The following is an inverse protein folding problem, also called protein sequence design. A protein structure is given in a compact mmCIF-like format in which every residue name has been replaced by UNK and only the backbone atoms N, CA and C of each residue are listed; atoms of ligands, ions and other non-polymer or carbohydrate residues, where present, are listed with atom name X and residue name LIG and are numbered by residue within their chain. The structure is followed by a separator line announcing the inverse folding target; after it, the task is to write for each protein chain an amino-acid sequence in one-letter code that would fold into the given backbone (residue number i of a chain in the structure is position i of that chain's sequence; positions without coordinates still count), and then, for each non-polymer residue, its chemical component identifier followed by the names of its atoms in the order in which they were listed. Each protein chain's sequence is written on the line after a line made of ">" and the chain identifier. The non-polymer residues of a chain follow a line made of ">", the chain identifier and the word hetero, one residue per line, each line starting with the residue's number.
data_IF_285888524284
#
_entry.id   IF_285888524284
#
_cell.length_a   1.000
_cell.length_b   1.000
_cell.length_c   1.000
_cell.angle_alpha   90.00
_cell.angle_beta   90.00
_cell.angle_gamma   90.00
#
_symmetry.space_group_name_H-M   'P 1'
#
loop_
_entity.id
_entity.type
_entity.pdbx_description
1 polymer ?
#
# COMPACT_ATOMS: atom_id res chain seq x y z
N UNK A 1 35.73 -66.46 27.30
CA UNK A 1 36.71 -65.80 26.88
C UNK A 1 37.11 -65.38 25.48
N UNK A 2 36.40 -64.29 25.03
CA UNK A 2 36.24 -63.62 23.95
C UNK A 2 35.77 -64.20 22.71
N UNK A 3 34.85 -63.74 21.65
CA UNK A 3 34.67 -62.03 21.42
C UNK A 3 34.06 -62.00 19.91
N UNK A 4 32.80 -61.65 19.86
CA UNK A 4 32.67 -60.61 18.45
C UNK A 4 32.10 -61.41 16.97
N UNK A 5 31.38 -61.53 16.87
CA UNK A 5 30.62 -60.77 15.06
C UNK A 5 30.66 -61.57 13.92
N UNK A 6 29.74 -61.83 13.39
CA UNK A 6 29.39 -61.01 11.97
C UNK A 6 28.16 -61.89 11.68
N UNK A 7 26.82 -61.39 11.31
CA UNK A 7 25.98 -61.40 10.62
C UNK A 7 26.34 -60.79 8.96
N UNK A 8 25.73 -61.78 8.06
CA UNK A 8 25.18 -60.77 7.42
C UNK A 8 23.06 -61.49 7.29
N UNK A 9 22.75 -60.86 7.21
CA UNK A 9 21.55 -61.11 6.64
C UNK A 9 21.72 -60.06 5.05
N UNK A 10 21.59 -61.18 4.05
CA UNK A 10 20.91 -60.47 2.54
C UNK A 10 19.42 -60.61 2.32
N UNK A 11 18.64 -59.53 2.17
CA UNK A 11 17.74 -59.85 0.92
C UNK A 11 17.26 -58.55 1.24
N UNK A 12 17.36 -57.85 -0.08
CA UNK A 12 16.61 -56.77 -0.73
C UNK A 12 15.27 -56.99 -0.91
N UNK A 13 14.43 -56.51 -1.06
CA UNK A 13 13.23 -56.35 -2.01
C UNK A 13 13.06 -55.28 -2.12
N UNK A 14 12.85 -54.52 -3.41
CA UNK A 14 12.89 -52.97 -4.12
C UNK A 14 11.33 -53.18 -4.02
N UNK A 15 10.96 -51.89 -2.90
CA UNK A 15 9.64 -51.26 -3.42
C UNK A 15 10.05 -49.90 -3.91
N UNK A 16 10.25 -49.94 -4.96
CA UNK A 16 10.35 -48.54 -6.19
C UNK A 16 8.89 -47.67 -6.07
N UNK A 17 9.03 -46.87 -5.17
CA UNK A 17 8.25 -45.99 -4.46
C UNK A 17 8.02 -44.74 -5.64
N UNK A 18 7.66 -44.60 -6.98
CA UNK A 18 7.73 -43.46 -7.86
C UNK A 18 6.81 -42.47 -6.62
N UNK A 19 7.30 -41.81 -6.13
CA UNK A 19 7.17 -39.81 -5.65
C UNK A 19 6.86 -39.40 -6.70
N UNK A 20 5.62 -39.73 -7.11
CA UNK A 20 5.36 -38.55 -8.29
C UNK A 20 5.10 -38.00 -7.60
N UNK A 21 6.27 -36.54 -7.52
CA UNK A 21 5.82 -35.05 -7.00
C UNK A 21 4.99 -34.34 -7.85
N UNK A 22 3.65 -34.46 -7.01
CA UNK A 22 2.49 -33.36 -7.58
C UNK A 22 3.00 -32.21 -7.05
N UNK A 23 3.18 -32.15 -8.07
CA UNK A 23 3.64 -30.10 -8.32
C UNK A 23 1.95 -30.05 -7.91
N UNK A 24 1.75 -29.36 -6.81
CA UNK A 24 0.67 -28.51 -6.86
C UNK A 24 0.59 -27.21 -7.26
N UNK A 25 0.09 -27.18 -8.83
CA UNK A 25 0.57 -25.99 -9.36
C UNK A 25 -0.52 -25.37 -8.85
N UNK A 26 -0.89 -24.79 -7.70
CA UNK A 26 -1.67 -23.37 -6.86
C UNK A 26 -2.08 -22.56 -7.82
N UNK A 27 -3.17 -23.30 -8.35
CA UNK A 27 -4.31 -22.03 -9.37
C UNK A 27 -4.40 -20.88 -8.19
N UNK A 28 -3.89 -19.63 -8.56
CA UNK A 28 -3.96 -18.57 -7.93
C UNK A 28 -4.79 -17.95 -7.92
N UNK A 29 -6.36 -18.86 -8.40
CA UNK A 29 -7.90 -18.14 -8.87
C UNK A 29 -8.50 -19.50 -8.71
N UNK A 30 -9.54 -18.99 -7.47
CA UNK A 30 -10.59 -19.83 -7.32
C UNK A 30 -11.90 -18.95 -8.50
N UNK A 31 -12.58 -20.00 -9.09
CA UNK A 31 -13.28 -19.77 -9.92
C UNK A 31 -14.38 -20.07 -9.23
N UNK A 32 -15.25 -18.61 -8.96
CA UNK A 32 -17.16 -18.27 -8.04
C UNK A 32 -17.69 -18.62 -9.40
N UNK A 33 -18.08 -18.84 -10.37
CA UNK A 33 -18.45 -19.07 -11.49
C UNK A 33 -18.29 -19.30 -12.96
N UNK A 34 -19.09 -19.41 -14.03
CA UNK A 34 -18.70 -19.95 -14.90
C UNK A 34 -18.44 -19.14 -15.93
N UNK A 35 -17.88 -17.66 -15.28
CA UNK A 35 -17.42 -16.39 -16.03
C UNK A 35 -16.51 -15.45 -14.98
N UNK A 36 -16.58 -16.31 -13.96
CA UNK A 36 -15.65 -15.43 -12.51
C UNK A 36 -14.46 -15.29 -12.27
N UNK A 37 -13.26 -15.53 -12.20
CA UNK A 37 -12.43 -15.77 -11.55
C UNK A 37 -11.95 -15.10 -10.48
N UNK A 38 -11.89 -15.30 -8.99
CA UNK A 38 -11.32 -13.94 -7.97
C UNK A 38 -9.94 -14.67 -7.82
N UNK A 39 -8.68 -13.91 -8.09
CA UNK A 39 -7.32 -14.16 -7.33
C UNK A 39 -7.59 -14.33 -5.79
N UNK A 40 -6.29 -15.26 -5.48
CA UNK A 40 -6.20 -15.69 -4.38
C UNK A 40 -5.41 -14.77 -3.87
N UNK A 41 -5.12 -13.61 -4.25
CA UNK A 41 -4.24 -12.10 -3.54
C UNK A 41 -4.54 -11.49 -2.88
N UNK A 42 -4.47 -10.95 -1.88
CA UNK A 42 -5.06 -9.75 -1.28
C UNK A 42 -5.19 -8.84 -2.19
N UNK A 43 -6.34 -7.80 -2.64
CA UNK A 43 -6.41 -6.46 -3.24
C UNK A 43 -5.14 -5.70 -3.01
N UNK A 44 -4.46 -5.13 -4.14
CA UNK A 44 -3.27 -3.58 -3.49
C UNK A 44 -3.62 -2.56 -3.15
N UNK A 45 -4.84 -2.53 -2.33
CA UNK A 45 -5.36 -1.30 -1.53
C UNK A 45 -5.27 -1.99 0.03
N UNK A 46 -5.22 -3.70 -0.08
CA UNK A 46 -4.90 -4.13 1.27
C UNK A 46 -3.48 -3.86 1.80
N UNK A 47 -3.12 -4.25 0.71
CA UNK A 47 -0.87 -3.86 0.69
C UNK A 47 -1.14 -2.48 1.21
N UNK A 48 -1.28 -1.56 -0.02
CA UNK A 48 -1.07 -0.05 0.57
C UNK A 48 -2.44 0.54 0.24
N UNK A 49 -2.85 0.96 1.84
CA UNK A 49 -4.05 1.59 2.29
C UNK A 49 -4.48 3.26 1.50
N UNK A 50 -2.74 3.72 1.09
CA UNK A 50 -2.89 4.78 -0.20
C UNK A 50 -3.95 4.30 -1.49
N UNK A 51 -3.43 3.18 -1.94
CA UNK A 51 -4.57 3.40 -2.93
C UNK A 51 -5.56 2.81 -2.98
N UNK A 52 -6.57 2.53 -1.85
CA UNK A 52 -7.86 2.38 -1.73
C UNK A 52 -8.87 3.56 -2.39
N UNK A 53 -9.51 3.22 -3.34
CA UNK A 53 -9.91 4.30 -3.83
C UNK A 53 -11.54 4.80 -2.86
N UNK A 54 -11.35 6.22 -3.19
CA UNK A 54 -12.33 6.90 -2.27
C UNK A 54 -13.25 8.00 -3.10
N UNK A 55 -14.48 8.61 -2.77
CA UNK A 55 -15.29 9.74 -3.18
C UNK A 55 -15.44 10.70 -1.95
N UNK A 56 -15.50 11.48 -1.91
CA UNK A 56 -15.65 12.51 -0.52
C UNK A 56 -15.75 13.90 -1.22
N UNK A 57 -16.94 14.28 -0.18
CA UNK A 57 -16.97 15.55 -0.28
C UNK A 57 -16.85 16.23 1.38
N UNK A 58 -15.96 17.24 1.67
CA UNK A 58 -15.44 17.69 2.44
C UNK A 58 -16.59 18.95 3.29
N UNK A 59 -17.00 18.31 4.50
CA UNK A 59 -17.71 19.59 5.29
C UNK A 59 -17.47 20.85 5.21
N UNK A 60 -18.16 21.84 5.47
CA UNK A 60 -18.16 23.50 5.22
C UNK A 60 -16.96 23.83 6.78
N UNK A 61 -16.60 22.95 7.58
CA UNK A 61 -15.76 23.35 8.20
C UNK A 61 -14.46 22.59 8.38
N UNK A 62 -14.37 22.17 6.67
CA UNK A 62 -12.66 22.01 6.60
C UNK A 62 -12.57 23.25 5.49
N UNK A 63 -11.52 24.30 5.91
CA UNK A 63 -11.12 25.61 5.35
C UNK A 63 -9.56 25.45 4.98
N UNK A 64 -8.95 24.81 5.48
CA UNK A 64 -7.41 24.41 5.17
C UNK A 64 -7.26 23.29 4.12
N UNK A 65 -6.30 23.19 3.44
CA UNK A 65 -5.80 22.32 2.94
C UNK A 65 -5.26 20.88 4.05
N UNK A 66 -4.34 21.34 4.42
CA UNK A 66 -3.66 20.85 5.48
C UNK A 66 -5.33 20.18 6.85
N UNK A 67 -6.13 20.63 6.77
CA UNK A 67 -7.45 19.83 7.81
C UNK A 67 -8.09 18.92 6.30
N UNK A 68 -8.19 19.37 5.23
CA UNK A 68 -8.60 18.14 4.13
C UNK A 68 -7.72 17.18 3.95
N UNK A 69 -6.23 16.99 4.19
CA UNK A 69 -5.36 15.97 4.13
C UNK A 69 -5.81 15.72 5.12
N UNK A 70 -5.61 16.02 6.66
CA UNK A 70 -6.19 15.00 7.91
C UNK A 70 -7.53 14.04 7.38
N UNK A 71 -8.27 14.83 6.92
CA UNK A 71 -9.95 14.29 6.84
C UNK A 71 -9.71 13.03 5.79
N UNK A 72 -8.97 13.44 5.09
CA UNK A 72 -8.62 11.92 3.88
C UNK A 72 -8.38 10.91 4.39
N UNK A 73 -7.01 10.69 5.55
CA UNK A 73 -6.49 10.27 5.83
C UNK A 73 -7.14 9.50 7.47
N UNK A 74 -7.88 10.34 8.05
CA UNK A 74 -8.96 9.66 9.41
C UNK A 74 -8.95 8.23 8.64
N UNK A 75 -9.39 7.41 8.09
CA UNK A 75 -9.24 6.08 7.33
C UNK A 75 -8.67 5.10 7.16
N UNK A 76 -7.65 5.51 6.89
CA UNK A 76 -6.39 4.86 6.06
C UNK A 76 -5.43 4.19 6.90
N UNK A 77 -5.26 4.36 7.64
CA UNK A 77 -4.32 4.35 9.07
C UNK A 77 -2.93 4.84 9.26
N UNK A 78 -2.92 5.95 7.60
CA UNK A 78 -1.84 7.17 7.73
C UNK A 78 -2.25 8.05 8.41
N UNK A 79 -1.55 9.13 8.63
CA UNK A 79 -1.53 9.96 8.93
C UNK A 79 -0.43 11.25 8.77
N UNK A 80 -0.49 12.79 8.95
CA UNK A 80 0.19 13.58 8.37
C UNK A 80 1.79 13.54 9.45
N UNK A 81 2.66 13.69 8.31
CA UNK A 81 4.53 14.15 9.28
C UNK A 81 4.26 15.07 9.98
N UNK A 82 4.88 15.09 11.64
CA UNK A 82 4.92 15.95 12.29
C UNK A 82 5.02 17.36 11.78
N UNK A 83 4.16 18.69 12.27
CA UNK A 83 5.13 19.58 11.60
C UNK A 83 6.67 20.22 11.91
N UNK A 84 7.37 19.59 12.86
CA UNK A 84 8.33 19.75 12.77
C UNK A 84 9.57 18.91 12.20
N UNK A 85 9.05 18.20 11.60
CA UNK A 85 9.93 17.64 10.59
C UNK A 85 9.82 18.01 8.91
N UNK A 86 8.38 18.55 8.82
CA UNK A 86 8.09 19.07 7.32
C UNK A 86 9.25 20.15 7.14
N UNK A 87 8.93 20.31 5.75
CA UNK A 87 9.84 21.49 5.58
C UNK A 87 8.62 22.70 5.58
N UNK A 88 9.86 24.23 5.22
CA UNK A 88 8.86 25.45 5.66
C UNK A 88 7.49 25.10 4.59
N UNK A 89 8.02 25.07 2.73
CA UNK A 89 7.20 25.04 2.10
C UNK A 89 5.78 24.28 2.27
N UNK A 90 6.21 23.04 3.07
CA UNK A 90 5.27 21.86 3.16
C UNK A 90 4.34 22.47 4.18
N UNK A 91 4.75 23.10 5.29
CA UNK A 91 4.16 23.73 6.56
C UNK A 91 3.41 24.70 6.02
N UNK A 92 3.58 25.76 5.00
CA UNK A 92 3.13 26.95 3.97
C UNK A 92 1.58 26.58 2.98
N UNK A 93 1.93 25.23 2.52
CA UNK A 93 1.00 24.27 1.36
C UNK A 93 -0.41 24.44 2.76
N UNK A 94 -0.02 23.46 4.22
CA UNK A 94 -1.05 22.72 4.59
C UNK A 94 -1.72 24.33 5.21
N UNK A 95 -1.41 25.35 5.46
CA UNK A 95 -2.00 26.57 5.42
C UNK A 95 -2.87 27.20 4.98
N UNK A 96 -2.58 27.01 3.03
CA UNK A 96 -3.51 27.41 1.91
C UNK A 96 -5.17 26.94 2.65
N UNK A 97 -5.81 28.26 2.07
CA UNK A 97 -7.01 27.39 1.72
C UNK A 97 -7.66 26.59 1.34
N UNK A 98 -8.63 25.26 1.32
CA UNK A 98 -8.85 24.68 0.64
C UNK A 98 -9.54 25.69 -1.00
N UNK A 99 -9.27 25.20 -1.68
CA UNK A 99 -10.03 25.48 -3.28
C UNK A 99 -10.95 24.86 -3.64
N UNK A 100 -12.16 25.66 -3.76
CA UNK A 100 -13.26 25.36 -3.99
C UNK A 100 -13.93 24.03 -4.99
N UNK A 101 -12.68 23.97 -5.95
CA UNK A 101 -12.96 22.96 -6.69
C UNK A 101 -12.47 21.48 -6.27
N UNK A 102 -11.76 21.41 -5.35
CA UNK A 102 -11.40 20.79 -4.29
C UNK A 102 -12.14 20.27 -3.00
N UNK A 103 -13.70 20.85 -2.95
CA UNK A 103 -14.42 20.46 -2.49
C UNK A 103 -15.12 19.32 -2.45
N UNK A 104 -15.39 18.60 -3.71
CA UNK A 104 -15.45 17.38 -4.00
C UNK A 104 -14.41 16.91 -4.47
N UNK A 105 -13.75 15.23 -4.13
CA UNK A 105 -12.95 14.70 -4.34
C UNK A 105 -13.50 12.81 -5.50
N UNK A 106 -14.08 12.91 -6.26
CA UNK A 106 -14.06 11.99 -6.64
C UNK A 106 -13.70 10.37 -7.30
N UNK A 107 -13.88 9.68 -7.37
CA UNK A 107 -13.51 7.98 -7.65
C UNK A 107 -11.75 8.40 -8.16
N UNK A 108 -11.45 8.46 -7.33
CA UNK A 108 -9.82 7.68 -7.47
C UNK A 108 -9.17 7.09 -6.47
N UNK A 109 -7.72 6.88 -5.83
CA UNK A 109 -7.01 6.62 -5.12
C UNK A 109 -6.70 7.77 -4.25
N UNK A 110 -6.62 7.14 -3.04
CA UNK A 110 -5.88 8.14 -1.81
C UNK A 110 -5.03 9.39 -2.02
N UNK A 111 -4.20 8.25 -2.81
CA UNK A 111 -2.32 8.68 -3.08
C UNK A 111 -2.71 9.85 -4.46
N UNK A 112 -3.29 9.53 -4.98
CA UNK A 112 -3.93 10.52 -6.35
C UNK A 112 -4.67 12.04 -5.47
N UNK A 113 -5.52 11.21 -5.20
CA UNK A 113 -6.45 12.41 -4.01
C UNK A 113 -5.46 13.85 -3.68
N UNK A 114 -4.45 13.06 -3.02
CA UNK A 114 -3.40 13.61 -1.96
C UNK A 114 -2.56 14.55 -2.90
N UNK A 115 -2.12 13.92 -4.02
CA UNK A 115 -1.53 14.90 -5.03
C UNK A 115 -2.49 15.88 -5.76
N UNK A 116 -3.52 15.41 -6.03
CA UNK A 116 -4.14 16.83 -6.50
C UNK A 116 -4.68 17.99 -5.44
N UNK A 117 -4.80 17.64 -4.23
CA UNK A 117 -4.80 18.77 -3.24
C UNK A 117 -3.92 19.82 -3.11
N UNK A 118 -2.26 19.12 -3.31
CA UNK A 118 -1.20 19.46 -3.27
C UNK A 118 -0.75 20.44 -4.29
N UNK A 119 -1.45 19.77 -5.47
CA UNK A 119 -0.50 20.54 -6.94
C UNK A 119 0.69 19.64 -7.35
N UNK A 120 0.94 20.25 -8.15
CA UNK A 120 1.85 19.80 -9.14
C UNK A 120 3.59 20.61 -8.27
N UNK A 121 3.20 21.23 -7.74
CA UNK A 121 4.71 22.11 -6.87
C UNK A 121 5.04 21.01 -6.04
N UNK A 122 4.31 20.21 -5.77
CA UNK A 122 5.14 18.88 -4.66
C UNK A 122 4.96 17.67 -4.69
N UNK A 123 5.43 16.52 -4.56
CA UNK A 123 5.78 15.13 -4.37
C UNK A 123 5.35 14.72 -3.02
N UNK A 124 4.21 13.83 -2.96
CA UNK A 124 3.92 13.10 -2.03
C UNK A 124 4.84 12.31 -1.57
N UNK A 125 5.31 12.23 -0.47
CA UNK A 125 6.51 11.40 0.36
C UNK A 125 5.67 10.79 1.32
N UNK A 126 6.11 9.56 1.48
CA UNK A 126 5.46 8.34 2.12
C UNK A 126 6.44 7.25 3.01
N UNK A 127 5.96 7.57 4.63
CA UNK A 127 6.55 6.64 5.24
C UNK A 127 6.16 5.69 5.82
N UNK A 128 5.96 4.55 4.98
CA UNK A 128 5.35 3.33 5.29
C UNK A 128 5.79 2.44 6.72
N UNK A 129 7.24 2.66 7.06
CA UNK A 129 7.02 2.50 8.48
C UNK A 129 6.47 2.69 9.63
N UNK A 130 6.73 3.95 9.42
CA UNK A 130 6.03 4.42 10.43
C UNK A 130 4.39 5.25 10.53
N UNK A 131 3.55 4.57 8.82
CA UNK A 131 2.59 5.34 8.51
C UNK A 131 2.36 6.84 8.24
N UNK A 132 3.34 7.13 8.10
CA UNK A 132 3.24 8.79 7.63
C UNK A 132 3.26 9.28 6.11
N UNK A 133 2.57 10.11 5.87
CA UNK A 133 2.59 11.33 4.67
C UNK A 133 3.13 12.50 4.93
N UNK A 134 3.56 13.38 4.01
CA UNK A 134 4.35 14.34 3.97
C UNK A 134 4.61 14.84 2.26
N UNK A 135 5.05 16.17 2.24
CA UNK A 135 5.05 17.12 0.94
C UNK A 135 6.75 17.22 0.81
N UNK A 136 7.08 17.48 -0.18
CA UNK A 136 8.31 17.93 -0.73
C UNK A 136 8.23 18.97 -1.72
N UNK A 137 9.13 19.78 -2.17
CA UNK A 137 9.09 20.72 -3.45
C UNK A 137 9.60 19.64 -4.32
N UNK A 138 8.63 19.59 -5.23
CA UNK A 138 8.94 19.07 -6.90
C UNK A 138 10.07 19.66 -6.80
N UNK A 139 11.71 18.59 -7.66
CA UNK A 139 12.73 19.38 -8.55
C UNK A 139 11.63 19.72 -10.06
N UNK A 140 11.04 20.15 -10.30
CA UNK A 140 10.77 20.38 -11.84
C UNK A 140 10.16 21.70 -11.56
N UNK A 141 9.99 22.53 -10.29
CA UNK A 141 9.57 23.84 -10.32
C UNK A 141 10.59 24.73 -10.79
N UNK A 142 10.36 26.07 -11.52
CA UNK A 142 10.75 27.19 -11.57
C UNK A 142 10.41 27.99 -10.53
N UNK A 143 11.56 28.52 -9.37
CA UNK A 143 10.91 29.54 -8.56
C UNK A 143 11.08 31.01 -9.02
N UNK A 144 9.99 31.50 -9.21
CA UNK A 144 9.76 32.44 -10.14
C UNK A 144 9.71 34.04 -8.72
N UNK A 145 11.09 34.21 -8.87
CA UNK A 145 11.65 35.50 -7.82
C UNK A 145 10.76 36.97 -8.24
#
# INVERSE_FOLDING_TARGET
>A
MFRNILFPILLAISAGASADAYVHETTDVVQTGRYSHVRNMPLEDQFNPLKVVISTTFPSQISTVGQAMNFLLLRSGYEMANTLVLSDEAISLLRLPLPEVHRQIGPMTLDVALRSIAGDAFDLVVDPVHRKVGFELSSKIVRVR
#
